data_IF_197340737373
#
_entry.id   IF_197340737373
#
_cell.length_a   1.000
_cell.length_b   1.000
_cell.length_c   1.000
_cell.angle_alpha   90.00
_cell.angle_beta   90.00
_cell.angle_gamma   90.00
#
_symmetry.space_group_name_H-M   'P 1'
#
loop_
_entity.id
_entity.type
_entity.pdbx_description
1 polymer ?
#
# COMPACT_ATOMS: atom_id res chain seq x y z
N UNK A 1 -10.99 76.05 9.68
CA UNK A 1 -11.95 73.93 9.79
C UNK A 1 -11.28 73.57 9.10
N UNK A 2 -10.61 72.84 9.50
CA UNK A 2 -10.02 71.13 8.94
C UNK A 2 -11.37 70.00 8.97
N UNK A 3 -12.18 69.53 7.92
CA UNK A 3 -13.15 68.69 8.05
C UNK A 3 -12.61 66.99 8.14
N UNK A 4 -12.10 66.92 8.77
CA UNK A 4 -12.08 64.94 9.69
C UNK A 4 -13.00 64.25 8.97
N UNK A 5 -12.15 63.70 7.70
CA UNK A 5 -12.65 62.44 7.06
C UNK A 5 -12.93 61.42 7.87
N UNK A 6 -14.18 60.81 7.65
CA UNK A 6 -14.36 59.74 9.08
C UNK A 6 -13.94 58.12 8.64
N UNK A 7 -12.78 57.79 9.11
CA UNK A 7 -12.26 56.52 8.50
C UNK A 7 -13.39 55.51 8.54
N UNK A 8 -13.17 54.79 7.53
CA UNK A 8 -13.95 53.30 7.22
C UNK A 8 -13.09 52.46 8.02
N UNK A 9 -14.19 52.07 9.14
CA UNK A 9 -13.43 51.06 10.10
C UNK A 9 -12.83 49.79 9.57
N UNK A 10 -13.72 49.64 8.25
CA UNK A 10 -14.02 48.31 7.75
C UNK A 10 -12.33 48.38 6.93
N UNK A 11 -12.16 49.52 6.60
CA UNK A 11 -10.50 49.72 5.58
C UNK A 11 -9.50 49.49 6.78
N UNK A 12 -9.73 49.68 7.97
CA UNK A 12 -8.44 49.40 8.76
C UNK A 12 -8.73 47.61 9.42
N UNK A 13 -9.50 47.48 9.26
CA UNK A 13 -9.74 45.60 9.82
C UNK A 13 -9.16 44.93 8.65
N UNK A 14 -9.44 45.47 6.88
CA UNK A 14 -8.95 44.70 6.30
C UNK A 14 -7.21 45.17 6.01
N UNK A 15 -6.73 46.47 6.17
CA UNK A 15 -5.07 46.60 6.25
C UNK A 15 -4.55 46.07 7.55
N UNK A 16 -5.32 45.66 8.91
CA UNK A 16 -4.58 44.94 9.62
C UNK A 16 -4.72 43.09 9.79
N UNK A 17 -5.40 42.93 9.10
CA UNK A 17 -5.71 41.33 8.72
C UNK A 17 -4.47 41.15 7.25
N UNK A 18 -4.54 42.26 6.46
CA UNK A 18 -3.30 41.99 5.30
C UNK A 18 -1.74 42.00 6.00
N UNK A 19 -1.73 43.12 7.35
CA UNK A 19 -0.21 43.05 8.03
C UNK A 19 0.08 41.53 8.93
N UNK A 20 -1.15 40.87 9.30
CA UNK A 20 -0.73 39.71 10.07
C UNK A 20 -1.12 38.55 9.28
N UNK A 21 -1.06 38.63 7.73
CA UNK A 21 -0.96 37.04 6.71
C UNK A 21 -2.75 36.60 6.88
N UNK A 22 -3.47 37.09 7.86
CA UNK A 22 -4.49 37.06 7.83
C UNK A 22 -5.46 37.36 7.37
N UNK A 23 -5.52 37.86 6.31
CA UNK A 23 -6.72 38.16 5.17
C UNK A 23 -6.94 37.64 4.50
N UNK A 24 -8.36 37.15 4.28
CA UNK A 24 -8.74 35.87 3.61
C UNK A 24 -9.72 37.01 2.43
N UNK A 25 -9.65 36.83 0.86
CA UNK A 25 -10.68 37.30 0.31
C UNK A 25 -11.88 36.83 0.23
N UNK A 26 -12.74 37.21 0.69
CA UNK A 26 -14.06 36.63 0.71
C UNK A 26 -14.51 36.32 -0.58
N UNK A 27 -14.12 36.26 -1.42
CA UNK A 27 -14.46 36.08 -2.95
C UNK A 27 -14.11 34.93 -3.09
N UNK A 28 -12.81 34.08 -2.40
CA UNK A 28 -11.93 33.47 -3.14
C UNK A 28 -12.32 31.83 -2.55
N UNK A 29 -14.12 32.04 -1.26
CA UNK A 29 -14.74 31.06 -1.02
C UNK A 29 -15.95 30.94 -2.05
N UNK A 30 -16.01 31.48 -2.85
CA UNK A 30 -16.96 31.32 -4.05
C UNK A 30 -17.21 30.98 -5.09
N UNK A 31 -15.52 30.37 -5.37
CA UNK A 31 -15.32 29.33 -6.51
C UNK A 31 -15.87 28.31 -5.87
N UNK A 32 -16.41 27.42 -7.51
CA UNK A 32 -17.39 26.28 -7.55
C UNK A 32 -16.52 24.98 -7.10
N UNK A 33 -17.00 24.37 -6.46
CA UNK A 33 -15.98 23.07 -6.14
C UNK A 33 -15.39 22.57 -7.56
N UNK A 34 -15.89 22.41 -8.20
CA UNK A 34 -15.21 21.73 -9.64
C UNK A 34 -14.04 22.43 -9.89
N UNK A 35 -14.01 23.97 -9.85
CA UNK A 35 -13.05 24.57 -10.78
C UNK A 35 -11.56 24.13 -9.31
N UNK A 36 -11.70 24.43 -8.07
CA UNK A 36 -11.04 23.87 -6.95
C UNK A 36 -10.32 22.79 -7.32
N UNK A 37 -10.71 21.41 -7.37
CA UNK A 37 -10.93 20.31 -7.72
C UNK A 37 -9.77 19.89 -8.84
N UNK A 38 -10.07 20.53 -9.68
CA UNK A 38 -9.43 20.76 -11.05
C UNK A 38 -7.97 21.17 -10.53
N UNK A 39 -7.85 22.35 -9.98
CA UNK A 39 -7.19 22.98 -10.01
C UNK A 39 -5.85 22.38 -8.62
N UNK A 40 -6.43 21.67 -7.88
CA UNK A 40 -6.25 20.60 -7.07
C UNK A 40 -5.63 19.66 -7.63
N UNK A 41 -6.31 18.98 -8.69
CA UNK A 41 -5.64 17.82 -9.56
C UNK A 41 -4.65 17.91 -10.21
N UNK A 42 -4.36 19.17 -10.74
CA UNK A 42 -3.54 19.67 -11.22
C UNK A 42 -1.82 19.78 -10.86
N UNK A 43 -2.50 20.51 -9.74
CA UNK A 43 -1.24 20.45 -8.52
C UNK A 43 -0.78 18.92 -8.01
N UNK A 44 -1.34 17.90 -8.19
CA UNK A 44 -0.33 16.46 -8.05
C UNK A 44 0.34 16.41 -9.10
N UNK A 45 1.21 16.84 -9.24
CA UNK A 45 1.81 16.24 -10.69
C UNK A 45 2.99 15.55 -10.03
N UNK A 46 3.24 15.37 -8.82
CA UNK A 46 4.07 14.81 -8.00
C UNK A 46 4.03 13.30 -7.79
N UNK A 47 2.67 13.32 -7.42
CA UNK A 47 2.23 12.32 -7.33
C UNK A 47 2.31 10.36 -8.57
N UNK A 48 2.22 9.62 -8.47
CA UNK A 48 2.07 7.97 -9.27
C UNK A 48 0.89 8.32 -10.16
N UNK A 49 1.17 8.10 -11.37
CA UNK A 49 0.13 7.72 -12.33
C UNK A 49 -1.24 7.32 -12.05
N UNK A 50 -1.07 5.94 -11.53
CA UNK A 50 -2.46 5.23 -10.92
C UNK A 50 -3.12 5.77 -9.95
N UNK A 51 -2.29 6.96 -8.56
CA UNK A 51 -3.08 7.60 -7.96
C UNK A 51 -3.84 8.37 -8.24
N UNK A 52 -2.92 9.36 -9.36
CA UNK A 52 -3.63 10.49 -10.22
C UNK A 52 -5.12 9.65 -10.59
N UNK A 53 -4.62 8.81 -11.41
CA UNK A 53 -6.37 8.31 -12.05
C UNK A 53 -7.26 7.70 -10.93
N UNK A 54 -7.14 7.10 -9.80
CA UNK A 54 -7.58 6.90 -8.65
C UNK A 54 -8.13 8.14 -8.44
N UNK A 55 -7.77 9.26 -7.98
CA UNK A 55 -8.20 10.90 -7.72
C UNK A 55 -9.10 11.25 -8.76
N UNK A 56 -8.94 10.90 -10.20
CA UNK A 56 -9.91 11.63 -10.79
C UNK A 56 -11.24 10.69 -10.97
N UNK A 57 -10.73 8.96 -10.92
CA UNK A 57 -11.90 8.57 -11.09
C UNK A 57 -12.59 9.01 -9.68
N UNK A 58 -12.01 9.05 -8.10
CA UNK A 58 -12.92 9.42 -7.20
C UNK A 58 -13.87 10.82 -7.25
N UNK A 59 -13.33 11.73 -7.58
CA UNK A 59 -13.46 12.78 -8.29
C UNK A 59 -15.01 13.07 -9.19
N UNK A 60 -14.60 12.06 -10.23
CA UNK A 60 -15.84 12.36 -11.12
C UNK A 60 -17.07 11.25 -10.81
N UNK A 61 -16.56 10.32 -10.39
CA UNK A 61 -18.04 9.25 -10.53
C UNK A 61 -18.94 9.69 -8.76
N UNK A 62 -18.36 10.20 -7.80
CA UNK A 62 -19.10 10.59 -6.48
C UNK A 62 -19.15 11.54 -6.32
N UNK A 63 -17.74 12.43 -5.97
CA UNK A 63 -17.72 13.97 -5.66
C UNK A 63 -18.61 15.28 -6.63
N UNK A 64 -17.75 15.15 -8.04
CA UNK A 64 -18.56 16.12 -8.72
C UNK A 64 -19.75 16.03 -8.76
N UNK A 65 -20.20 14.84 -9.23
CA UNK A 65 -21.69 14.55 -9.07
C UNK A 65 -22.48 15.22 -8.05
N UNK A 66 -21.76 15.45 -6.73
CA UNK A 66 -22.87 16.17 -6.01
C UNK A 66 -22.17 17.36 -5.26
N UNK A 67 -21.04 17.92 -5.92
CA UNK A 67 -20.74 19.44 -5.21
C UNK A 67 -19.97 20.57 -6.29
N UNK A 68 -19.91 19.62 -7.83
CA UNK A 68 -19.70 20.14 -9.10
C UNK A 68 -19.97 21.70 -9.12
N UNK A 69 -21.23 22.14 -8.86
CA UNK A 69 -21.38 23.86 -8.41
C UNK A 69 -21.86 24.33 -7.85
N UNK A 70 -21.25 23.51 -6.26
CA UNK A 70 -21.91 24.25 -5.50
C UNK A 70 -20.58 25.16 -4.58
N UNK A 71 -20.66 26.19 -4.69
CA UNK A 71 -19.49 26.94 -3.83
C UNK A 71 -18.67 26.20 -2.39
N UNK A 72 -17.23 26.74 -2.93
CA UNK A 72 -16.69 25.56 -1.58
C UNK A 72 -16.71 25.99 -0.80
N UNK A 73 -17.71 26.98 -0.16
CA UNK A 73 -17.55 27.87 1.42
C UNK A 73 -18.95 27.83 2.12
N UNK A 74 -19.98 27.25 0.68
CA UNK A 74 -20.98 26.46 1.12
C UNK A 74 -21.21 25.51 1.41
N UNK A 75 -20.19 24.15 1.44
CA UNK A 75 -20.31 23.07 1.78
C UNK A 75 -20.46 22.97 3.14
N UNK A 76 -20.74 22.19 3.82
CA UNK A 76 -21.02 22.22 5.61
C UNK A 76 -20.92 20.98 6.22
N UNK A 77 -20.28 20.66 7.45
CA UNK A 77 -19.90 19.67 7.82
C UNK A 77 -20.69 18.73 7.91
N UNK A 78 -21.99 19.18 7.90
CA UNK A 78 -23.25 18.27 7.96
C UNK A 78 -23.69 17.64 6.55
N UNK A 79 -23.45 18.54 5.28
CA UNK A 79 -23.49 18.09 3.91
C UNK A 79 -22.73 16.50 4.07
N UNK A 80 -21.40 17.20 4.55
CA UNK A 80 -20.53 15.91 3.91
C UNK A 80 -20.98 14.76 5.18
N UNK A 81 -21.24 14.63 6.15
CA UNK A 81 -21.84 13.39 7.07
C UNK A 81 -22.53 13.15 6.33
N UNK A 82 -23.98 13.84 6.04
CA UNK A 82 -25.21 12.91 4.81
C UNK A 82 -24.69 12.70 3.89
N UNK A 83 -23.97 13.39 2.70
CA UNK A 83 -23.25 12.86 1.79
C UNK A 83 -22.64 11.33 2.09
N UNK A 84 -21.70 10.90 3.25
CA UNK A 84 -20.98 9.71 3.39
C UNK A 84 -22.26 8.64 3.80
N UNK A 85 -23.44 8.89 4.24
CA UNK A 85 -24.56 8.68 4.86
C UNK A 85 -25.25 7.91 3.40
N UNK A 86 -25.42 8.17 2.84
CA UNK A 86 -26.13 8.11 1.40
C UNK A 86 -25.25 7.19 0.42
N UNK A 87 -24.05 7.02 0.46
CA UNK A 87 -22.62 6.65 -0.21
C UNK A 87 -22.73 5.01 0.14
N UNK A 88 -23.50 4.98 1.88
CA UNK A 88 -23.50 3.32 2.03
C UNK A 88 -24.67 2.84 1.71
N UNK A 89 -25.89 3.83 1.30
CA UNK A 89 -27.29 3.14 0.95
C UNK A 89 -27.82 3.26 -0.23
N UNK A 90 -27.62 4.46 -1.34
CA UNK A 90 -27.63 4.51 -2.54
C UNK A 90 -27.13 4.04 -3.42
N UNK A 91 -27.42 3.13 -4.30
CA UNK A 91 -27.04 2.80 -5.48
C UNK A 91 -26.59 3.44 -6.35
N UNK A 92 -25.37 3.62 -6.27
CA UNK A 92 -23.84 4.49 -7.21
C UNK A 92 -24.00 4.06 -8.36
N UNK A 93 -23.24 5.02 -9.76
CA UNK A 93 -23.04 4.73 -10.89
C UNK A 93 -23.30 2.97 -11.07
N UNK A 94 -22.35 2.48 -9.97
CA UNK A 94 -22.56 0.92 -10.65
C UNK A 94 -23.38 -0.64 -10.08
N UNK A 95 -25.06 0.45 -9.86
CA UNK A 95 -25.65 0.01 -8.92
C UNK A 95 -25.87 -0.66 -7.53
N UNK A 96 -25.02 -0.43 -6.57
CA UNK A 96 -24.76 -0.69 -5.79
C UNK A 96 -23.90 0.18 -4.73
N UNK A 97 -24.98 0.00 -3.32
CA UNK A 97 -23.89 1.14 -2.89
C UNK A 97 -22.42 1.11 -2.33
N UNK A 98 -21.76 1.59 -1.88
CA UNK A 98 -20.51 1.67 -1.78
C UNK A 98 -19.94 0.93 -0.53
N UNK A 99 -18.99 -0.26 -0.33
CA UNK A 99 -18.54 -0.40 0.87
C UNK A 99 -17.65 0.59 1.75
N UNK A 100 -17.68 0.34 3.09
CA UNK A 100 -16.52 1.08 4.12
C UNK A 100 -14.96 1.74 3.64
N UNK A 101 -14.31 1.05 2.59
CA UNK A 101 -13.06 1.22 2.49
C UNK A 101 -13.04 2.04 0.94
N UNK A 102 -14.16 1.88 -0.01
CA UNK A 102 -14.49 2.80 -1.21
C UNK A 102 -15.45 4.45 -0.30
N UNK A 103 -16.07 3.96 0.15
CA UNK A 103 -16.37 5.40 0.71
C UNK A 103 -15.19 6.27 1.55
N UNK A 104 -14.43 5.86 2.42
CA UNK A 104 -13.52 6.50 3.03
C UNK A 104 -12.10 6.85 2.07
N UNK A 105 -12.10 6.38 0.92
CA UNK A 105 -10.97 6.93 -0.46
C UNK A 105 -11.81 8.06 -0.81
N UNK A 106 -13.56 8.01 -0.98
CA UNK A 106 -13.99 8.94 -1.96
C UNK A 106 -14.25 10.34 -0.49
N UNK A 107 -14.42 9.46 0.66
CA UNK A 107 -14.07 10.74 1.99
C UNK A 107 -12.72 12.01 1.85
N UNK A 108 -12.02 10.50 1.53
CA UNK A 108 -10.01 11.18 1.34
C UNK A 108 -10.55 12.26 0.71
N UNK A 109 -10.26 11.48 -0.96
CA UNK A 109 -10.59 12.61 -2.21
C UNK A 109 -10.70 14.36 -1.15
N UNK A 110 -12.52 14.08 -1.41
CA UNK A 110 -12.68 15.79 -1.19
C UNK A 110 -12.37 16.20 0.19
N UNK A 111 -11.66 15.49 1.35
CA UNK A 111 -11.60 16.23 2.28
C UNK A 111 -9.77 16.73 1.90
N UNK A 112 -8.93 16.30 0.89
CA UNK A 112 -7.38 16.61 0.68
C UNK A 112 -7.82 18.03 -0.54
N UNK A 113 -8.96 18.24 -1.45
CA UNK A 113 -9.50 18.97 -2.16
C UNK A 113 -9.72 20.06 -1.21
N UNK A 114 -10.72 19.90 -0.01
CA UNK A 114 -10.76 21.21 0.89
C UNK A 114 -9.40 21.65 1.69
N UNK A 115 -8.91 20.36 2.02
CA UNK A 115 -7.38 20.76 2.86
C UNK A 115 -6.76 21.50 2.12
N UNK A 116 -6.57 21.33 0.66
CA UNK A 116 -5.36 22.58 -0.41
C UNK A 116 -6.40 23.91 -0.40
N UNK A 117 -7.72 23.85 -0.33
CA UNK A 117 -8.46 25.06 -0.42
C UNK A 117 -7.83 26.08 1.20
N UNK A 118 -8.46 25.20 2.28
CA UNK A 118 -7.47 25.69 3.67
C UNK A 118 -6.13 26.34 3.09
N UNK A 119 -5.47 25.78 2.68
CA UNK A 119 -3.89 26.04 2.86
C UNK A 119 -3.60 27.19 1.65
N UNK A 120 -4.21 27.31 0.02
CA UNK A 120 -4.84 28.51 -0.40
C UNK A 120 -5.18 29.59 -0.28
N UNK A 121 -6.17 29.40 1.58
CA UNK A 121 -6.51 30.79 1.69
C UNK A 121 -8.15 31.55 1.34
N UNK A 122 -8.92 29.95 0.70
CA UNK A 122 -9.92 30.10 0.24
C UNK A 122 -11.31 29.28 1.58
N UNK A 123 -10.74 28.63 2.34
CA UNK A 123 -11.40 28.20 3.49
C UNK A 123 -10.71 28.80 4.67
N UNK A 124 -11.45 28.97 5.63
CA UNK A 124 -10.96 28.78 7.03
C UNK A 124 -10.74 27.44 7.52
N UNK A 125 -12.27 26.16 7.35
CA UNK A 125 -11.55 25.06 8.03
C UNK A 125 -12.36 24.25 6.82
N UNK A 126 -11.34 22.61 7.17
CA UNK A 126 -12.37 21.58 6.24
C UNK A 126 -12.97 21.34 6.86
N UNK A 127 -14.68 21.48 5.77
CA UNK A 127 -15.94 21.27 6.70
C UNK A 127 -15.64 19.30 6.40
N UNK A 128 -14.39 18.30 5.45
CA UNK A 128 -14.66 16.99 5.67
C UNK A 128 -13.98 16.66 7.01
N UNK A 129 -13.11 17.52 7.56
CA UNK A 129 -12.08 17.31 9.00
C UNK A 129 -13.29 16.36 10.54
N UNK A 130 -12.59 15.26 10.51
CA UNK A 130 -13.45 15.22 11.64
C UNK A 130 -15.13 13.98 11.24
N UNK A 131 -14.73 14.05 10.26
CA UNK A 131 -16.34 13.07 9.92
C UNK A 131 -16.61 11.78 10.20
N UNK A 132 -17.26 11.51 11.27
CA UNK A 132 -17.61 9.92 11.31
C UNK A 132 -17.57 8.95 10.31
N UNK A 133 -16.52 8.20 10.01
CA UNK A 133 -16.49 7.31 9.06
C UNK A 133 -17.01 5.45 8.95
N UNK A 134 -17.60 5.14 8.28
CA UNK A 134 -17.60 3.58 8.18
C UNK A 134 -16.60 2.66 8.89
N UNK A 135 -16.62 1.61 9.48
CA UNK A 135 -15.60 0.93 10.05
C UNK A 135 -15.14 0.00 9.29
N UNK A 136 -13.91 0.13 8.97
CA UNK A 136 -13.38 -1.25 7.69
C UNK A 136 -14.25 -2.32 8.98
N UNK A 137 -14.78 -3.39 7.95
CA UNK A 137 -14.92 -4.89 8.01
C UNK A 137 -13.52 -5.26 8.32
N UNK A 138 -13.14 -6.37 9.59
CA UNK A 138 -11.91 -7.26 9.96
C UNK A 138 -11.59 -7.88 8.67
N UNK A 139 -10.34 -7.68 8.30
CA UNK A 139 -9.71 -8.48 7.15
C UNK A 139 -9.46 -9.76 7.28
N UNK A 140 -9.84 -10.75 7.16
CA UNK A 140 -9.71 -12.03 6.90
C UNK A 140 -8.62 -12.36 6.25
N UNK A 141 -7.56 -12.90 6.61
CA UNK A 141 -6.34 -13.27 5.56
C UNK A 141 -6.30 -14.36 5.78
N UNK A 142 -6.54 -14.99 4.26
CA UNK A 142 -6.25 -16.50 4.22
C UNK A 142 -4.36 -16.88 3.76
N UNK A 143 -4.01 -17.78 4.77
CA UNK A 143 -2.65 -17.79 4.49
C UNK A 143 -2.93 -19.40 3.78
N UNK A 144 -2.01 -20.10 2.71
CA UNK A 144 -1.82 -20.88 2.23
C UNK A 144 -0.45 -21.87 2.87
N UNK A 145 -1.11 -23.34 3.29
CA UNK A 145 0.28 -24.05 3.98
C UNK A 145 1.23 -24.78 2.64
N UNK A 146 1.97 -24.71 2.93
CA UNK A 146 3.01 -25.15 1.74
C UNK A 146 2.79 -26.69 1.22
N UNK A 147 1.70 -27.58 1.33
CA UNK A 147 0.92 -28.64 0.75
C UNK A 147 -0.06 -27.71 -0.07
N UNK A 148 -0.80 -27.04 0.32
CA UNK A 148 -1.92 -25.97 -0.47
C UNK A 148 -1.70 -25.02 -1.47
N UNK A 149 0.30 -24.55 -1.50
CA UNK A 149 0.83 -23.78 -2.66
C UNK A 149 0.78 -24.93 -3.20
N UNK A 150 1.24 -26.28 -2.96
CA UNK A 150 1.96 -27.40 -4.00
C UNK A 150 0.72 -27.75 -4.40
N UNK A 151 -0.27 -28.00 -4.31
CA UNK A 151 -1.44 -28.38 -4.96
C UNK A 151 -2.35 -27.07 -5.86
N UNK A 152 -2.00 -25.87 -5.76
CA UNK A 152 -2.53 -25.03 -6.55
C UNK A 152 -1.07 -24.64 -7.78
N UNK A 153 -0.30 -24.84 -7.25
CA UNK A 153 0.06 -24.93 -8.48
C UNK A 153 0.75 -25.95 -9.42
N UNK A 154 0.46 -27.07 -8.87
CA UNK A 154 -0.17 -27.97 -10.06
C UNK A 154 -0.91 -28.19 -10.56
N UNK A 155 -2.29 -27.74 -10.38
CA UNK A 155 -3.88 -26.74 -10.37
C UNK A 155 -3.33 -26.05 -11.87
N UNK A 156 -2.23 -24.82 -11.72
CA UNK A 156 -2.17 -23.78 -12.49
C UNK A 156 -1.35 -24.40 -13.91
N UNK A 157 -1.00 -25.35 -13.71
CA UNK A 157 0.01 -26.24 -15.27
C UNK A 157 1.07 -25.28 -15.53
N UNK A 158 1.07 -25.03 -16.83
CA UNK A 158 2.00 -23.84 -17.06
C UNK A 158 2.58 -22.48 -16.08
N UNK A 159 1.55 -22.12 -15.17
CA UNK A 159 1.86 -21.35 -14.42
C UNK A 159 2.06 -21.51 -12.92
N UNK A 160 2.56 -22.75 -13.01
CA UNK A 160 3.50 -23.62 -11.90
C UNK A 160 4.14 -22.67 -11.17
N UNK A 161 5.43 -22.60 -12.01
CA UNK A 161 6.79 -21.64 -11.46
C UNK A 161 6.62 -19.93 -10.70
N UNK A 162 5.12 -19.32 -11.41
CA UNK A 162 4.78 -18.33 -11.11
C UNK A 162 4.02 -18.33 -9.97
N UNK A 163 3.56 -19.38 -9.36
CA UNK A 163 2.52 -19.53 -8.61
C UNK A 163 3.55 -19.94 -6.88
N UNK A 164 4.35 -20.56 -7.50
CA UNK A 164 5.15 -20.60 -6.64
C UNK A 164 6.11 -19.75 -5.98
N UNK A 165 6.93 -18.84 -6.97
CA UNK A 165 7.65 -17.74 -7.25
C UNK A 165 6.96 -16.63 -5.91
N UNK A 166 5.60 -16.56 -6.39
CA UNK A 166 4.48 -15.40 -5.77
C UNK A 166 4.42 -15.90 -4.21
N UNK A 167 4.38 -17.35 -4.15
CA UNK A 167 3.75 -17.68 -2.73
C UNK A 167 5.23 -17.67 -1.91
N UNK A 168 6.38 -17.65 -2.35
CA UNK A 168 7.45 -18.21 -1.44
C UNK A 168 8.83 -16.69 -1.60
N UNK A 169 8.18 -15.65 -2.64
CA UNK A 169 8.98 -14.56 -2.52
C UNK A 169 8.43 -13.40 -2.21
N UNK A 170 6.87 -13.41 -1.97
CA UNK A 170 5.77 -12.12 -1.81
C UNK A 170 5.98 -11.05 -3.02
N UNK A 171 6.17 -11.17 -4.06
CA UNK A 171 6.59 -10.40 -4.99
C UNK A 171 5.32 -10.01 -5.65
N UNK A 172 4.96 -8.34 -5.73
CA UNK A 172 4.19 -7.53 -5.89
C UNK A 172 3.46 -8.45 -8.11
N UNK A 173 2.53 -8.32 -8.30
CA UNK A 173 2.01 -8.21 -9.33
C UNK A 173 2.45 -7.68 -11.03
N UNK A 174 2.67 -6.77 -10.48
CA UNK A 174 3.67 -5.24 -11.09
C UNK A 174 4.92 -6.02 -11.51
N UNK A 175 5.52 -6.49 -10.39
CA UNK A 175 6.76 -6.99 -9.98
C UNK A 175 7.36 -8.19 -11.06
N UNK A 176 6.49 -8.95 -10.63
CA UNK A 176 6.67 -10.01 -11.00
C UNK A 176 6.34 -10.57 -13.06
N UNK A 177 5.14 -9.44 -13.12
CA UNK A 177 5.09 -9.63 -15.03
C UNK A 177 5.88 -8.58 -15.88
N UNK A 178 6.38 -7.12 -14.41
CA UNK A 178 8.05 -7.29 -15.15
C UNK A 178 9.30 -7.88 -15.23
N UNK A 179 9.04 -9.16 -14.24
CA UNK A 179 10.82 -9.61 -14.28
C UNK A 179 11.54 -10.23 -15.29
N UNK A 180 12.34 -9.61 -15.69
CA UNK A 180 13.19 -10.08 -16.78
C UNK A 180 14.47 -11.06 -16.53
N UNK A 181 14.61 -11.99 -17.60
CA UNK A 181 15.29 -13.22 -17.53
C UNK A 181 16.94 -12.95 -16.84
N UNK A 182 16.97 -12.01 -17.27
CA UNK A 182 18.88 -11.34 -16.81
C UNK A 182 18.78 -10.41 -15.25
N UNK A 183 17.04 -10.73 -14.47
CA UNK A 183 17.43 -9.94 -13.22
C UNK A 183 17.53 -11.14 -12.52
N UNK A 184 17.33 -12.49 -12.69
CA UNK A 184 17.10 -13.76 -12.21
C UNK A 184 18.85 -14.29 -11.82
N UNK A 185 19.50 -14.18 -11.10
CA UNK A 185 20.35 -14.63 -10.70
C UNK A 185 20.42 -16.23 -10.47
N UNK A 186 20.07 -17.05 -10.64
CA UNK A 186 20.69 -18.60 -10.23
C UNK A 186 21.17 -19.56 -9.61
N UNK A 187 22.49 -18.69 -9.81
CA UNK A 187 23.76 -19.06 -9.08
C UNK A 187 24.04 -18.04 -7.78
N UNK A 188 23.53 -17.18 -7.52
CA UNK A 188 23.54 -16.22 -6.15
C UNK A 188 22.53 -16.79 -6.05
N UNK A 189 21.29 -17.44 -6.17
CA UNK A 189 19.88 -17.30 -5.83
C UNK A 189 19.23 -16.47 -5.64
N UNK A 190 19.15 -15.34 -6.31
CA UNK A 190 18.80 -13.77 -5.99
C UNK A 190 17.67 -14.00 -7.39
N UNK A 191 16.43 -12.67 -6.89
CA UNK A 191 15.65 -12.15 -7.67
C UNK A 191 16.00 -10.58 -7.43
N UNK A 192 16.64 -9.56 -8.82
CA UNK A 192 16.67 -8.53 -8.35
C UNK A 192 15.19 -7.85 -8.93
N UNK A 193 14.28 -6.97 -8.22
CA UNK A 193 13.70 -5.94 -8.36
C UNK A 193 13.74 -4.94 -8.35
N UNK A 194 13.97 -4.18 -9.94
CA UNK A 194 14.11 -3.03 -10.48
C UNK A 194 13.08 -2.20 -10.91
N UNK A 195 11.73 -2.80 -11.23
CA UNK A 195 11.36 -2.48 -12.48
C UNK A 195 9.45 -3.04 -11.77
N UNK A 196 8.64 -2.23 -11.96
CA UNK A 196 6.77 -2.76 -11.88
C UNK A 196 5.97 -2.64 -12.90
N UNK A 197 5.33 -3.06 -13.54
CA UNK A 197 4.18 -2.67 -14.35
C UNK A 197 3.13 -2.10 -13.36
N UNK A 198 2.44 -0.94 -14.05
CA UNK A 198 1.24 -0.41 -13.23
C UNK A 198 0.25 -0.70 -14.32
N UNK A 199 -0.81 -0.63 -13.76
CA UNK A 199 -2.11 -0.64 -14.54
C UNK A 199 -2.91 0.57 -14.65
N UNK A 200 -2.94 1.46 -15.50
CA UNK A 200 -3.25 2.64 -15.81
C UNK A 200 -5.23 2.66 -16.66
N UNK A 201 -6.28 2.20 -16.35
CA UNK A 201 -7.40 2.34 -17.09
C UNK A 201 -7.13 1.56 -18.57
N UNK A 202 -6.42 -0.06 -18.01
CA UNK A 202 -6.19 -1.16 -19.38
C UNK A 202 -4.72 -0.71 -20.03
N UNK A 203 -4.26 0.77 -19.99
CA UNK A 203 -3.03 0.74 -20.32
C UNK A 203 -1.89 0.49 -19.56
N UNK A 204 -0.67 -0.90 -19.78
CA UNK A 204 0.55 -0.97 -18.91
C UNK A 204 1.41 0.26 -19.35
N UNK A 205 1.93 0.19 -18.11
CA UNK A 205 3.13 0.99 -18.57
C UNK A 205 4.56 1.12 -17.24
N UNK A 206 5.06 0.75 -17.52
CA UNK A 206 6.78 0.33 -17.20
C UNK A 206 7.10 1.24 -15.74
N UNK A 207 7.01 0.89 -14.77
CA UNK A 207 7.58 2.10 -13.73
C UNK A 207 8.48 1.21 -12.49
N UNK A 208 8.72 2.35 -11.16
CA UNK A 208 9.63 1.59 -10.75
C UNK A 208 8.99 0.71 -9.66
N UNK A 209 9.39 0.11 -8.68
CA UNK A 209 8.71 -0.40 -7.60
C UNK A 209 7.81 0.15 -6.61
N UNK A 210 6.72 0.02 -6.00
CA UNK A 210 5.72 0.66 -5.06
C UNK A 210 7.19 1.47 -3.91
N UNK A 211 7.04 2.55 -4.01
CA UNK A 211 8.12 2.85 -2.96
C UNK A 211 10.01 3.10 -3.02
N UNK A 212 9.70 3.05 -4.50
CA UNK A 212 11.07 3.25 -5.41
C UNK A 212 11.99 2.49 -5.03
N UNK A 213 11.95 1.44 -3.80
CA UNK A 213 13.22 0.34 -3.51
C UNK A 213 13.42 -0.68 -4.47
N UNK A 214 14.77 -0.42 -4.91
CA UNK A 214 14.86 -1.53 -5.36
C UNK A 214 15.62 -2.49 -4.34
N UNK A 215 15.49 -4.19 -4.82
CA UNK A 215 15.65 -5.29 -3.20
C UNK A 215 15.56 -6.76 -4.54
N UNK A 216 17.06 -7.02 -3.73
CA UNK A 216 17.27 -8.48 -4.61
C UNK A 216 16.28 -9.54 -2.79
N UNK A 217 15.69 -10.31 -3.49
CA UNK A 217 14.42 -11.87 -2.79
C UNK A 217 15.27 -12.97 -3.22
N UNK A 218 15.73 -13.99 -2.02
CA UNK A 218 16.41 -14.96 -2.18
C UNK A 218 15.58 -15.69 -2.43
N UNK A 219 16.01 -16.82 -3.60
CA UNK A 219 15.14 -18.29 -3.95
C UNK A 219 15.85 -19.06 -3.21
N UNK A 220 14.71 -19.71 -3.22
CA UNK A 220 15.11 -21.20 -2.10
C UNK A 220 15.53 -22.26 -3.23
N UNK A 221 16.04 -23.26 -2.85
CA UNK A 221 16.72 -24.35 -4.18
C UNK A 221 15.78 -24.67 -5.48
N UNK A 222 14.46 -25.48 -4.82
CA UNK A 222 13.29 -25.59 -5.51
C UNK A 222 12.91 -24.88 -6.42
N UNK A 223 12.98 -23.26 -5.77
CA UNK A 223 12.65 -22.28 -7.12
C UNK A 223 13.76 -22.35 -8.02
N UNK A 224 14.75 -22.44 -7.63
CA UNK A 224 15.98 -22.25 -8.91
C UNK A 224 15.66 -23.36 -9.88
N UNK A 225 15.32 -24.55 -9.35
CA UNK A 225 14.74 -25.36 -10.72
C UNK A 225 13.89 -25.70 -11.06
N UNK A 226 12.77 -24.80 -10.46
CA UNK A 226 11.79 -24.60 -11.11
C UNK A 226 11.66 -23.33 -12.35
N UNK A 227 12.60 -22.69 -12.11
CA UNK A 227 12.74 -21.30 -12.97
C UNK A 227 13.82 -21.55 -13.86
N UNK A 228 14.87 -22.21 -13.71
CA UNK A 228 16.20 -22.24 -14.42
C UNK A 228 15.31 -22.65 -15.91
N UNK A 229 14.03 -23.71 -16.76
CA UNK A 229 13.88 -23.68 -17.80
C UNK A 229 13.50 -22.61 -18.35
N UNK A 230 13.22 -21.84 -17.33
CA UNK A 230 12.52 -20.42 -17.81
C UNK A 230 13.54 -19.15 -18.50
N UNK A 231 14.67 -19.11 -17.72
CA UNK A 231 15.74 -18.45 -17.59
C UNK A 231 17.26 -19.08 -18.91
N UNK A 232 17.34 -20.13 -18.07
CA UNK A 232 18.61 -20.40 -19.00
C UNK A 232 18.54 -20.95 -20.93
N UNK A 233 19.40 -19.95 -21.49
CA UNK A 233 19.44 -19.79 -23.25
C UNK A 233 18.43 -18.76 -23.26
N UNK A 234 17.97 -18.23 -22.57
CA UNK A 234 16.97 -16.85 -22.95
C UNK A 234 17.75 -15.20 -23.14
N UNK A 235 17.25 -14.67 -23.90
CA UNK A 235 17.46 -13.37 -24.14
C UNK A 235 17.65 -12.57 -22.37
N UNK A 236 18.61 -11.77 -22.54
CA UNK A 236 18.66 -11.19 -20.94
C UNK A 236 17.18 -10.15 -20.81
N UNK A 237 16.41 -9.69 -21.82
CA UNK A 237 15.45 -8.91 -21.58
C UNK A 237 14.18 -9.09 -21.71
N UNK A 238 14.29 -10.31 -22.09
CA UNK A 238 13.22 -11.29 -22.26
C UNK A 238 12.38 -11.28 -21.11
N UNK A 239 10.75 -11.35 -20.80
CA UNK A 239 10.12 -11.37 -19.51
C UNK A 239 10.28 -12.82 -19.35
N UNK A 240 10.51 -13.06 -18.03
CA UNK A 240 10.40 -14.56 -17.29
C UNK A 240 9.30 -15.06 -17.37
N UNK A 241 8.05 -14.42 -17.60
CA UNK A 241 6.30 -14.94 -17.15
C UNK A 241 5.71 -13.70 -18.54
N UNK A 242 6.58 -14.17 -19.89
CA UNK A 242 5.43 -13.49 -20.98
C UNK A 242 3.59 -13.97 -21.38
N UNK A 243 3.33 -13.23 -21.80
CA UNK A 243 2.05 -13.57 -21.76
C UNK A 243 1.82 -14.22 -23.41
N UNK A 244 1.26 -15.03 -23.69
CA UNK A 244 0.87 -15.82 -25.09
C UNK A 244 1.33 -15.31 -26.33
N UNK A 245 0.85 -13.80 -26.23
CA UNK A 245 1.04 -13.49 -27.36
C UNK A 245 2.51 -12.63 -26.99
N UNK A 246 3.09 -12.74 -26.61
CA UNK A 246 4.71 -12.15 -26.27
C UNK A 246 4.78 -10.54 -25.35
N UNK A 247 4.16 -10.69 -24.47
CA UNK A 247 3.35 -9.08 -23.99
C UNK A 247 3.90 -9.33 -22.52
N UNK A 248 3.71 -8.35 -21.68
CA UNK A 248 3.55 -8.31 -20.35
C UNK A 248 2.45 -9.07 -19.83
N UNK A 249 2.33 -10.12 -18.91
CA UNK A 249 1.02 -10.84 -18.57
C UNK A 249 0.29 -10.00 -17.60
N UNK A 250 -1.26 -9.78 -17.79
CA UNK A 250 -2.11 -9.06 -17.24
C UNK A 250 -2.89 -9.70 -16.45
N UNK A 251 -3.03 -8.88 -14.96
CA UNK A 251 -3.32 -9.16 -14.08
C UNK A 251 -4.79 -9.75 -14.13
N UNK A 252 -5.61 -9.17 -14.78
CA UNK A 252 -7.34 -9.78 -15.06
C UNK A 252 -7.43 -10.46 -15.89
N UNK A 253 -6.47 -10.96 -16.87
CA UNK A 253 -6.10 -12.25 -18.02
C UNK A 253 -5.90 -13.03 -17.43
N UNK A 254 -4.81 -13.41 -16.47
CA UNK A 254 -4.05 -14.60 -15.81
C UNK A 254 -5.45 -15.03 -14.88
N UNK A 255 -5.35 -13.88 -13.69
CA UNK A 255 -6.42 -14.49 -13.13
C UNK A 255 -7.75 -15.13 -13.31
N UNK A 256 -8.31 -14.46 -14.69
CA UNK A 256 -10.04 -15.29 -14.74
C UNK A 256 -9.81 -16.32 -15.19
N UNK A 257 -8.74 -16.46 -16.30
CA UNK A 257 -8.49 -17.52 -17.48
C UNK A 257 -7.40 -18.61 -16.46
N UNK A 258 -6.71 -18.51 -15.90
CA UNK A 258 -5.90 -19.34 -15.09
C UNK A 258 -5.89 -19.75 -14.14
N UNK A 259 -5.95 -18.36 -12.60
CA UNK A 259 -5.60 -18.80 -11.67
C UNK A 259 -7.06 -19.05 -10.43
N UNK A 260 -7.85 -18.52 -11.21
CA UNK A 260 -9.37 -18.71 -10.52
C UNK A 260 -9.75 -19.77 -10.84
N UNK A 261 -9.42 -20.65 -11.73
CA UNK A 261 -9.95 -22.18 -12.09
C UNK A 261 -8.85 -22.69 -11.18
N UNK A 262 -7.39 -22.26 -11.60
CA UNK A 262 -6.74 -23.40 -10.46
C UNK A 262 -6.84 -23.26 -8.85
N UNK A 263 -7.59 -22.34 -8.10
CA UNK A 263 -8.08 -22.34 -6.95
C UNK A 263 -9.30 -22.89 -6.84
N UNK A 264 -10.36 -23.05 -8.04
CA UNK A 264 -10.98 -23.75 -7.77
C UNK A 264 -10.68 -25.38 -8.23
N UNK A 265 -10.35 -25.46 -9.03
CA UNK A 265 -9.26 -26.95 -8.77
C UNK A 265 -8.44 -27.75 -7.85
N UNK A 266 -7.97 -26.80 -7.25
CA UNK A 266 -7.07 -27.05 -6.22
C UNK A 266 -8.26 -27.37 -4.51
N UNK A 267 -9.54 -27.05 -4.85
CA UNK A 267 -10.35 -27.12 -3.64
C UNK A 267 -9.88 -26.13 -2.61
N UNK A 268 -9.33 -25.04 -2.95
CA UNK A 268 -8.55 -23.88 -1.99
C UNK A 268 -10.20 -22.44 -1.61
N UNK A 269 -10.45 -22.56 -0.50
CA UNK A 269 -11.18 -21.28 -0.05
C UNK A 269 -10.81 -20.01 -1.52
N UNK A 270 -11.85 -19.59 -2.23
CA UNK A 270 -11.43 -18.56 -3.34
C UNK A 270 -10.56 -17.11 -2.46
N UNK A 271 -9.31 -17.28 -2.94
CA UNK A 271 -8.44 -16.39 -3.12
C UNK A 271 -7.79 -15.47 -4.12
N UNK A 272 -7.40 -14.48 -4.04
CA UNK A 272 -6.83 -13.86 -5.09
C UNK A 272 -5.11 -14.21 -5.67
N UNK A 273 -4.27 -13.70 -6.46
CA UNK A 273 -2.79 -13.85 -6.47
C UNK A 273 -2.40 -12.88 -5.71
N UNK A 274 -2.68 -11.40 -5.35
CA UNK A 274 -2.10 -11.24 -4.16
C UNK A 274 -1.96 -11.43 -2.46
N UNK A 275 -3.03 -12.05 -2.70
CA UNK A 275 -3.25 -13.96 -1.44
C UNK A 275 -2.18 -14.58 -1.03
N UNK A 276 -1.44 -14.59 -2.09
CA UNK A 276 0.07 -15.45 -2.39
C UNK A 276 1.02 -14.77 -1.56
N UNK A 277 0.76 -13.65 -1.70
CA UNK A 277 2.05 -12.42 -0.92
C UNK A 277 2.15 -12.86 0.24
N UNK A 278 0.76 -12.85 1.12
CA UNK A 278 0.50 -12.54 2.33
C UNK A 278 0.99 -13.97 3.10
N UNK A 279 0.58 -15.09 1.92
CA UNK A 279 1.02 -16.61 2.36
C UNK A 279 2.61 -16.03 2.77
N UNK A 280 3.51 -16.15 1.57
CA UNK A 280 5.02 -15.93 1.76
C UNK A 280 5.31 -15.35 2.87
N UNK A 281 4.87 -14.34 3.32
CA UNK A 281 4.70 -13.47 4.87
C UNK A 281 4.47 -14.71 5.79
N UNK A 282 3.40 -15.28 6.01
CA UNK A 282 2.99 -16.28 6.56
C UNK A 282 4.18 -17.12 6.95
N UNK A 283 4.26 -17.86 5.90
CA UNK A 283 5.82 -18.93 5.69
C UNK A 283 6.74 -18.58 6.27
N UNK A 284 7.14 -17.43 5.78
CA UNK A 284 8.61 -17.05 6.31
C UNK A 284 8.77 -16.87 7.87
N UNK A 285 7.59 -16.16 8.64
CA UNK A 285 6.93 -16.17 9.73
C UNK A 285 7.78 -17.36 10.32
N UNK A 286 6.54 -18.16 10.09
CA UNK A 286 6.72 -19.81 10.45
C UNK A 286 7.98 -20.48 10.61
N UNK A 287 8.62 -19.85 9.43
CA UNK A 287 10.23 -20.04 9.32
C UNK A 287 10.92 -19.69 10.39
N UNK A 288 10.74 -18.50 11.19
CA UNK A 288 11.39 -17.85 12.16
C UNK A 288 11.59 -16.75 11.86
N UNK A 289 11.56 -16.23 10.41
CA UNK A 289 11.71 -14.83 9.92
C UNK A 289 11.38 -13.32 11.33
N UNK A 290 12.50 -12.70 11.33
CA UNK A 290 11.55 -11.63 12.00
C UNK A 290 11.28 -10.38 11.43
N UNK A 291 10.34 -9.51 11.55
CA UNK A 291 10.09 -8.38 10.91
C UNK A 291 11.17 -7.38 10.14
N UNK A 292 11.98 -7.38 10.22
CA UNK A 292 12.99 -6.71 9.35
C UNK A 292 12.83 -7.21 8.45
N UNK A 293 13.18 -8.67 8.36
CA UNK A 293 13.78 -9.47 7.48
C UNK A 293 12.21 -9.76 6.44
N UNK A 294 10.92 -10.26 7.26
CA UNK A 294 9.83 -9.57 5.97
C UNK A 294 9.69 -8.47 5.61
N UNK A 295 9.45 -7.20 6.65
CA UNK A 295 10.07 -5.59 5.69
C UNK A 295 10.80 -5.46 4.40
N UNK A 296 11.92 -6.38 4.57
CA UNK A 296 12.90 -6.13 3.63
C UNK A 296 12.31 -7.26 2.38
N UNK A 297 12.07 -8.32 2.52
CA UNK A 297 11.72 -9.27 1.55
C UNK A 297 10.20 -8.65 0.71
N UNK A 298 9.41 -8.01 1.49
CA UNK A 298 8.00 -7.63 1.06
C UNK A 298 8.34 -6.34 0.28
N UNK A 299 9.16 -5.64 0.29
CA UNK A 299 9.66 -3.94 -0.13
C UNK A 299 8.40 -3.41 0.92
N UNK A 300 8.58 -3.31 1.92
CA UNK A 300 7.28 -2.83 3.38
C UNK A 300 8.53 -0.85 3.40
N UNK A 301 7.85 0.02 3.14
CA UNK A 301 8.62 1.19 3.38
C UNK A 301 8.76 1.28 5.27
N UNK A 302 7.85 0.72 6.10
CA UNK A 302 7.97 0.86 7.36
C UNK A 302 7.96 -0.63 7.87
N UNK A 303 8.46 -0.85 8.73
CA UNK A 303 8.41 -2.25 9.70
C UNK A 303 7.03 -2.11 10.33
N UNK A 304 6.17 -0.95 10.90
CA UNK A 304 4.47 -0.72 11.26
C UNK A 304 3.67 -1.40 10.16
N UNK A 305 4.14 -1.21 8.80
CA UNK A 305 3.28 -1.60 7.79
C UNK A 305 3.16 -3.13 8.14
N UNK A 306 4.26 -3.65 8.29
CA UNK A 306 4.48 -5.46 8.38
C UNK A 306 3.74 -5.72 9.87
N UNK A 307 4.12 -4.90 10.71
CA UNK A 307 3.66 -5.03 12.13
C UNK A 307 1.88 -5.19 11.82
N UNK A 308 1.20 -4.17 11.58
CA UNK A 308 -0.13 -3.90 11.51
C UNK A 308 -0.47 -5.50 10.65
N UNK A 309 -0.10 -5.40 9.44
CA UNK A 309 -0.31 -6.70 8.83
C UNK A 309 -0.30 -8.42 9.23
N UNK A 310 0.89 -8.43 9.86
CA UNK A 310 1.08 -9.82 10.33
C UNK A 310 1.46 -10.06 11.65
N UNK A 311 1.71 -8.65 12.41
CA UNK A 311 1.90 -8.84 14.05
C UNK A 311 1.12 -9.97 14.84
N UNK A 312 0.26 -10.02 14.27
CA UNK A 312 -0.66 -11.58 14.93
C UNK A 312 0.14 -12.96 14.69
N UNK A 313 0.38 -12.96 13.56
CA UNK A 313 1.45 -14.23 13.24
C UNK A 313 2.46 -14.54 13.90
N UNK A 314 3.07 -13.40 14.55
CA UNK A 314 4.58 -14.08 15.17
C UNK A 314 4.20 -14.91 17.05
N UNK A 315 4.37 -15.35 17.58
CA UNK A 315 4.28 -16.26 18.74
C UNK A 315 4.58 -15.39 19.29
N UNK A 316 4.11 -15.55 21.04
CA UNK A 316 4.89 -14.68 22.13
C UNK A 316 5.67 -15.45 22.91
N UNK A 317 6.57 -15.50 22.50
CA UNK A 317 7.99 -16.06 23.01
C UNK A 317 8.76 -14.71 24.44
N UNK A 318 7.86 -14.60 24.98
CA UNK A 318 8.63 -13.72 26.16
C UNK A 318 8.93 -14.63 27.80
N UNK A 319 8.41 -15.97 27.96
CA UNK A 319 9.01 -16.71 28.45
C UNK A 319 10.42 -17.79 27.95
N UNK A 320 10.02 -17.87 26.29
CA UNK A 320 11.84 -18.48 26.09
C UNK A 320 12.38 -17.33 26.30
N UNK A 321 12.36 -15.90 25.79
CA UNK A 321 13.39 -14.58 26.08
C UNK A 321 13.70 -14.93 27.87
N UNK A 322 12.27 -14.79 28.70
CA UNK A 322 12.98 -14.74 30.44
C UNK A 322 13.96 -16.21 30.33
N UNK A 323 13.64 -17.39 29.79
CA UNK A 323 14.56 -18.43 29.72
C UNK A 323 16.21 -18.53 29.23
N UNK A 324 15.98 -17.41 28.19
CA UNK A 324 17.77 -17.16 27.64
C UNK A 324 18.54 -16.22 28.39
N UNK A 325 17.69 -15.32 29.28
CA UNK A 325 18.25 -14.05 29.66
C UNK A 325 18.96 -14.88 31.01
N UNK A 326 18.51 -16.02 31.49
CA UNK A 326 18.55 -16.09 32.88
C UNK A 326 19.96 -17.55 32.47
N UNK A 327 19.78 -18.17 31.45
CA UNK A 327 20.82 -18.99 31.24
C UNK A 327 22.13 -18.34 30.65
N UNK A 328 22.11 -17.28 30.04
CA UNK A 328 23.25 -16.24 29.54
C UNK A 328 23.85 -15.65 30.68
N UNK A 329 22.75 -15.15 31.74
CA UNK A 329 23.33 -14.77 32.88
C UNK A 329 24.04 -15.73 34.06
N UNK A 330 23.76 -17.08 33.68
CA UNK A 330 24.20 -18.03 34.81
C UNK A 330 25.86 -18.79 33.88
N UNK A 331 25.69 -18.43 32.80
CA UNK A 331 26.83 -18.44 31.92
C UNK A 331 28.50 -17.66 31.94
N UNK A 332 27.32 -16.37 32.17
CA UNK A 332 28.49 -15.00 32.27
C UNK A 332 29.00 -14.72 33.89
N UNK A 333 28.02 -15.49 34.70
CA UNK A 333 28.66 -15.67 36.24
C UNK A 333 29.84 -16.53 36.44
N UNK A 334 29.34 -18.00 35.65
CA UNK A 334 31.01 -18.79 35.61
C UNK A 334 32.00 -18.27 35.42
N UNK A 335 32.24 -17.31 34.26
CA UNK A 335 33.56 -17.12 33.39
C UNK A 335 33.54 -15.83 34.61
N UNK A 336 33.21 -15.11 35.45
CA UNK A 336 33.68 -14.02 36.49
C UNK A 336 33.98 -14.48 37.66
N UNK A 337 33.58 -15.96 38.14
CA UNK A 337 34.27 -16.46 38.99
C UNK A 337 35.91 -16.46 39.59
N UNK A 338 36.79 -15.71 40.26
CA UNK A 338 38.30 -15.36 40.36
C UNK A 338 38.83 -16.74 40.15
N UNK A 339 40.19 -16.76 39.56
CA UNK A 339 40.87 -17.60 39.62
C UNK A 339 41.57 -17.39 41.06
N UNK A 340 41.19 -17.27 42.47
CA UNK A 340 41.75 -17.02 43.60
C UNK A 340 41.65 -18.08 44.25
N UNK A 341 42.41 -19.05 44.08
CA UNK A 341 42.45 -20.02 45.34
C UNK A 341 43.78 -21.41 44.81
N UNK A 342 44.69 -21.01 44.35
CA UNK A 342 45.99 -21.74 44.12
C UNK A 342 47.15 -21.39 44.82
N UNK A 343 47.48 -20.22 45.43
CA UNK A 343 48.46 -19.86 46.08
C UNK A 343 48.67 -19.78 47.41
N UNK A 344 48.16 -21.18 48.06
CA UNK A 344 48.82 -21.55 49.46
C UNK A 344 48.57 -22.83 49.62
N UNK A 345 49.70 -23.46 49.05
CA UNK A 345 50.62 -24.97 49.67
C UNK A 345 51.49 -25.16 48.82
N UNK A 346 52.24 -24.24 49.41
CA UNK A 346 53.90 -24.50 49.37
C UNK A 346 55.05 -23.28 50.44
N UNK A 347 54.59 -24.07 51.57
CA UNK A 347 55.73 -23.56 53.04
C UNK A 347 55.50 -24.91 53.75
#
# INVERSE_FOLDING_TARGET
>A
MQVSTPSNPIAHQVEGRLGNATYRDPSAGRMRFAEVAETWLAAQSHLKRSSRTSYREALETHVLPRWSSTPIDQIRHEDVAAWIGKLLVDPGPTGKPLGASRTRVKHSVLSMVHGWAVTNGRLAVNPAFGVKLPRRPPTSHVYLGHAQVEVLAQAAGLYRPLILLLAYTGLRWGEVSALKVGRVDLDARRVQIVEAYGDDDGELYLDTPKDHERRAVPLTPFLVDELKPLVVSRDPDELVFPAPRKGPLRYHNFRNRAFDKAVEEAGIKKITPHKLRHTAASLAIAAGADVKVIQTMLGHATATETLNTYGHLWPDRLDEVSTALDAGRKAALKTVEPKTQQTKKAA
#
